data_IF_371940644661
#
_entry.id   IF_371940644661
#
_cell.length_a   1.000
_cell.length_b   1.000
_cell.length_c   1.000
_cell.angle_alpha   90.00
_cell.angle_beta   90.00
_cell.angle_gamma   90.00
#
_symmetry.space_group_name_H-M   'P 1'
#
loop_
_entity.id
_entity.type
_entity.pdbx_description
1 polymer ?
#
# COMPACT_ATOMS: atom_id res chain seq x y z
N UNK A 1 -2.84 -26.26 5.61
CA UNK A 1 -3.67 -24.88 5.79
C UNK A 1 -4.79 -24.89 4.64
N UNK A 2 -6.20 -24.32 4.47
CA UNK A 2 -6.77 -24.43 3.05
C UNK A 2 -6.27 -23.46 2.64
N UNK A 3 -6.17 -23.61 0.92
CA UNK A 3 -5.81 -22.78 -0.42
C UNK A 3 -6.10 -20.99 0.04
N UNK A 4 -7.83 -20.76 0.42
CA UNK A 4 -8.05 -20.01 0.35
C UNK A 4 -7.38 -19.15 1.88
N UNK A 5 -6.75 -19.32 2.45
CA UNK A 5 -6.25 -18.84 3.62
C UNK A 5 -4.64 -18.45 3.42
N UNK A 6 -4.71 -19.20 2.12
CA UNK A 6 -3.26 -18.56 1.92
C UNK A 6 -3.54 -17.64 0.92
N UNK A 7 -4.08 -17.76 -0.16
CA UNK A 7 -4.55 -16.72 -1.19
C UNK A 7 -4.97 -15.26 -0.54
N UNK A 8 -5.42 -15.23 0.52
CA UNK A 8 -5.89 -14.02 1.26
C UNK A 8 -4.30 -13.76 1.97
N UNK A 9 -3.81 -14.45 2.78
CA UNK A 9 -2.52 -13.89 3.45
C UNK A 9 -1.96 -13.19 2.33
N UNK A 10 -1.59 -13.82 0.93
CA UNK A 10 -0.61 -13.23 -0.19
C UNK A 10 -1.49 -11.77 -0.32
N UNK A 11 -2.81 -11.93 -0.64
CA UNK A 11 -3.58 -10.60 -1.01
C UNK A 11 -2.84 -9.50 -0.16
N UNK A 12 -2.66 -9.79 1.35
CA UNK A 12 -2.99 -8.81 2.28
C UNK A 12 -1.43 -8.37 2.51
N UNK A 13 -0.37 -9.29 1.96
CA UNK A 13 0.64 -8.96 1.83
C UNK A 13 1.71 -8.00 0.83
N UNK A 14 0.39 -8.38 -0.46
CA UNK A 14 0.90 -7.38 -1.61
C UNK A 14 -0.03 -6.07 -0.69
N UNK A 15 -0.89 -6.08 -0.35
CA UNK A 15 -1.16 -4.91 0.35
C UNK A 15 -0.29 -3.71 0.80
N UNK A 16 0.07 -4.35 1.75
CA UNK A 16 1.53 -3.67 2.44
C UNK A 16 2.65 -3.61 1.28
N UNK A 17 3.10 -4.40 0.69
CA UNK A 17 4.10 -4.02 -0.29
C UNK A 17 3.71 -2.67 -1.29
N UNK A 18 2.61 -2.84 -1.74
CA UNK A 18 2.02 -1.73 -2.45
C UNK A 18 2.25 -0.47 -1.47
N UNK A 19 2.04 -0.18 -0.29
CA UNK A 19 2.43 1.15 0.43
C UNK A 19 3.83 0.99 0.98
N UNK A 20 4.60 0.11 0.90
CA UNK A 20 6.12 -0.01 1.36
C UNK A 20 6.75 0.77 0.34
N UNK A 21 6.39 0.45 -1.16
CA UNK A 21 7.08 0.49 -2.38
C UNK A 21 6.31 2.01 -2.81
N UNK A 22 5.38 2.44 -2.29
CA UNK A 22 4.44 3.30 -2.82
C UNK A 22 4.13 2.99 -4.42
N UNK A 23 3.89 1.46 -4.92
CA UNK A 23 3.37 0.96 -5.99
C UNK A 23 1.99 1.13 -6.58
N UNK A 24 1.54 1.74 -7.33
CA UNK A 24 0.23 1.87 -7.76
C UNK A 24 -0.12 0.67 -8.82
N UNK A 25 0.88 0.21 -8.86
CA UNK A 25 0.29 -1.06 -10.04
C UNK A 25 0.13 -2.74 -8.85
N UNK A 26 1.02 -2.33 -7.59
CA UNK A 26 0.56 -3.54 -6.82
C UNK A 26 -0.95 -3.14 -6.04
N UNK A 27 -1.35 -2.01 -5.58
CA UNK A 27 -2.61 -1.17 -5.48
C UNK A 27 -3.71 -2.00 -6.61
N UNK A 28 -3.29 -1.92 -7.70
CA UNK A 28 -4.53 -2.38 -8.54
C UNK A 28 -4.66 -3.58 -8.75
N UNK A 29 -3.40 -4.54 -7.92
CA UNK A 29 -3.42 -6.01 -8.44
C UNK A 29 -4.30 -6.61 -7.10
N UNK A 30 -4.45 -5.64 -5.86
CA UNK A 30 -4.96 -5.73 -4.31
C UNK A 30 -6.47 -5.98 -4.88
N UNK A 31 -7.34 -4.61 -5.32
CA UNK A 31 -8.56 -3.84 -5.05
C UNK A 31 -9.02 -4.51 -6.40
N UNK A 32 -10.55 -4.55 -6.40
CA UNK A 32 -10.86 -5.07 -7.50
C UNK A 32 -11.40 -3.67 -8.35
N UNK A 33 -11.31 -3.70 -9.56
CA UNK A 33 -11.31 -1.88 -9.81
C UNK A 33 -12.64 -0.91 -9.24
N UNK A 34 -13.68 -2.07 -8.88
CA UNK A 34 -15.08 -0.85 -8.71
C UNK A 34 -14.93 -0.96 -7.36
N UNK A 35 -14.20 -1.08 -6.69
CA UNK A 35 -13.91 -0.99 -4.91
C UNK A 35 -14.00 0.11 -4.43
N UNK A 36 -14.48 0.35 -3.43
CA UNK A 36 -14.68 1.54 -2.34
C UNK A 36 -13.28 1.60 -1.45
N UNK A 37 -12.40 2.40 -1.56
CA UNK A 37 -11.85 2.51 -0.01
C UNK A 37 -12.54 3.77 0.58
N UNK A 38 -12.78 3.29 1.88
CA UNK A 38 -13.64 4.36 2.83
C UNK A 38 -13.22 4.39 4.08
N UNK A 39 -13.44 5.48 4.84
CA UNK A 39 -12.91 5.87 5.91
C UNK A 39 -13.55 7.16 6.72
N UNK A 40 -13.56 7.62 7.83
CA UNK A 40 -13.33 8.62 8.66
C UNK A 40 -12.13 9.70 8.31
N UNK A 41 -11.82 10.53 7.76
CA UNK A 41 -10.84 11.21 8.17
C UNK A 41 -11.47 12.96 8.68
N UNK A 42 -10.41 13.02 9.87
CA UNK A 42 -10.43 14.16 9.98
C UNK A 42 -12.16 14.72 10.43
N UNK A 43 -12.63 13.69 10.85
CA UNK A 43 -13.94 14.10 11.30
C UNK A 43 -15.10 14.21 9.65
N UNK A 44 -14.44 13.69 8.38
CA UNK A 44 -15.73 13.80 7.39
C UNK A 44 -15.53 12.22 6.95
N UNK A 45 -16.32 11.63 6.59
CA UNK A 45 -16.51 10.85 5.43
C UNK A 45 -15.69 11.09 4.38
N UNK A 46 -14.11 10.40 4.00
CA UNK A 46 -13.71 10.18 2.50
C UNK A 46 -14.18 9.10 1.98
N UNK A 47 -14.68 8.60 1.00
CA UNK A 47 -14.51 7.69 -0.30
C UNK A 47 -13.28 7.81 -1.73
N UNK A 48 -12.71 7.12 -1.82
CA UNK A 48 -11.98 6.91 -2.71
C UNK A 48 -12.21 5.67 -3.40
N UNK A 49 -11.70 5.66 -4.77
CA UNK A 49 -11.57 4.92 -6.20
C UNK A 49 -10.25 3.99 -6.05
N UNK A 50 -10.55 3.11 -6.53
CA UNK A 50 -9.11 2.43 -6.64
C UNK A 50 -8.06 3.46 -7.29
N UNK A 51 -8.33 3.95 -8.45
CA UNK A 51 -7.44 5.19 -8.95
C UNK A 51 -7.14 5.97 -8.31
N UNK A 52 -8.33 6.64 -8.16
CA UNK A 52 -7.37 7.25 -6.63
C UNK A 52 -6.74 7.48 -5.84
N UNK A 53 -7.21 6.10 -5.14
CA UNK A 53 -6.30 5.48 -3.76
C UNK A 53 -4.49 5.14 -4.56
N UNK A 54 -4.73 4.58 -5.50
CA UNK A 54 -3.45 4.03 -6.00
C UNK A 54 -2.50 5.48 -6.65
N UNK A 55 -3.19 6.23 -7.21
CA UNK A 55 -2.35 7.16 -7.26
C UNK A 55 -1.80 8.59 -6.34
N UNK A 56 -2.85 8.27 -4.97
CA UNK A 56 -2.41 8.76 -3.70
C UNK A 56 -1.00 8.04 -2.83
N UNK A 57 -1.37 6.77 -3.38
CA UNK A 57 -0.25 5.65 -2.84
C UNK A 57 1.45 5.99 -3.54
N UNK A 58 1.11 6.27 -5.04
CA UNK A 58 2.48 6.20 -5.91
C UNK A 58 2.97 7.97 -5.01
N UNK A 59 1.95 8.58 -4.83
CA UNK A 59 2.29 10.37 -4.69
C UNK A 59 3.33 10.00 -3.16
N UNK A 60 3.32 9.17 -2.50
CA UNK A 60 3.98 9.32 -0.95
C UNK A 60 5.76 9.08 -1.87
N UNK A 61 6.29 9.91 -1.85
CA UNK A 61 7.58 10.13 -1.63
C UNK A 61 8.60 10.42 -0.81
N UNK A 62 9.93 10.29 -0.84
CA UNK A 62 10.00 8.72 -0.63
C UNK A 62 9.32 7.80 -0.24
N UNK A 63 9.58 6.33 -0.83
CA UNK A 63 8.57 5.45 -0.40
C UNK A 63 9.21 5.22 1.04
N UNK A 64 8.50 4.67 1.81
CA UNK A 64 9.23 3.98 3.02
C UNK A 64 10.36 3.12 2.82
N UNK A 65 10.51 2.00 1.81
CA UNK A 65 11.53 1.60 1.46
C UNK A 65 12.98 2.57 1.24
N UNK A 66 12.79 3.30 0.57
CA UNK A 66 13.55 4.05 -0.25
C UNK A 66 14.12 5.12 1.07
N UNK A 67 13.33 5.26 2.29
CA UNK A 67 13.79 6.24 3.68
C UNK A 67 14.39 5.16 4.33
N UNK A 68 13.83 4.29 4.78
CA UNK A 68 15.06 2.88 5.14
C UNK A 68 16.03 2.59 4.79
N UNK A 69 16.55 2.77 3.22
CA UNK A 69 17.60 2.43 2.45
C UNK A 69 18.66 3.36 2.85
N UNK A 70 18.33 4.85 2.90
CA UNK A 70 19.02 5.79 3.42
C UNK A 70 19.44 5.87 4.61
N UNK A 71 18.74 5.26 5.69
CA UNK A 71 18.39 5.06 6.81
C UNK A 71 19.60 4.22 7.17
N UNK A 72 19.75 2.96 6.60
CA UNK A 72 20.48 2.20 6.58
C UNK A 72 22.40 2.87 6.41
N UNK A 73 22.35 3.45 4.84
CA UNK A 73 23.55 4.12 4.37
C UNK A 73 23.77 5.20 5.37
N UNK A 74 22.92 5.76 5.82
CA UNK A 74 22.97 7.08 7.21
C UNK A 74 24.10 6.69 8.02
N UNK A 75 23.80 5.48 8.81
CA UNK A 75 24.16 4.49 10.01
C UNK A 75 24.72 3.18 9.46
N UNK A 76 25.59 2.73 9.23
CA UNK A 76 26.39 1.38 8.88
C UNK A 76 26.36 0.63 9.84
N UNK A 77 26.02 0.61 11.52
CA UNK A 77 26.61 0.11 12.46
C UNK A 77 25.49 -0.54 12.92
N UNK A 78 24.28 -0.93 12.48
CA UNK A 78 23.41 -2.20 12.83
C UNK A 78 22.78 -2.99 11.75
#
# INVERSE_FOLDING_TARGET
>A
MSEDKDKISEAVQLYFDSMYESSEEKVRQVFHKDAKITGYLQGNLSEQSVDGFAKFVASQTPSPAEKEKREIIRNPLY
#
